data_IF_173389989507
#
_entry.id   IF_173389989507
#
_cell.length_a   1.000
_cell.length_b   1.000
_cell.length_c   1.000
_cell.angle_alpha   90.00
_cell.angle_beta   90.00
_cell.angle_gamma   90.00
#
_symmetry.space_group_name_H-M   'P 1'
#
loop_
_entity.id
_entity.type
_entity.pdbx_description
1 polymer ?
#
# COMPACT_ATOMS: atom_id res chain seq x y z
N UNK A 1 9.05 24.16 -4.60
CA UNK A 1 9.02 23.95 -3.75
C UNK A 1 8.11 23.90 -2.58
N UNK A 2 7.03 23.90 -3.20
CA UNK A 2 6.03 24.17 -2.38
C UNK A 2 4.76 22.88 -1.88
N UNK A 3 5.07 22.12 -2.38
CA UNK A 3 4.02 21.14 -2.75
C UNK A 3 3.77 19.97 -1.46
N UNK A 4 4.78 20.02 -0.94
CA UNK A 4 5.05 19.52 0.75
C UNK A 4 5.29 20.38 2.00
N UNK A 5 4.32 21.67 2.21
CA UNK A 5 4.24 22.46 3.22
C UNK A 5 2.75 23.46 3.16
N UNK A 6 2.52 23.46 1.73
CA UNK A 6 1.03 24.03 2.15
C UNK A 6 -0.46 23.53 2.76
N UNK A 7 -0.03 21.94 3.20
CA UNK A 7 -1.68 21.63 3.43
C UNK A 7 -1.02 21.26 5.23
N UNK A 8 -0.36 21.87 5.44
CA UNK A 8 0.03 21.12 7.31
C UNK A 8 -0.86 22.23 8.49
N UNK A 9 -1.95 22.57 8.04
CA UNK A 9 -3.25 23.10 9.17
C UNK A 9 -4.51 23.05 8.54
N UNK A 10 -4.89 22.24 8.08
CA UNK A 10 -6.27 22.23 8.06
C UNK A 10 -7.02 20.70 8.22
N UNK A 11 -6.39 19.50 8.83
CA UNK A 11 -6.80 18.42 9.44
C UNK A 11 -5.95 18.09 10.49
N UNK A 12 -6.53 17.35 11.44
CA UNK A 12 -5.89 16.96 12.51
C UNK A 12 -5.32 15.32 12.17
N UNK A 13 -5.21 15.19 11.47
CA UNK A 13 -4.49 13.68 11.05
C UNK A 13 -3.24 13.67 10.46
N UNK A 14 -2.14 12.53 11.15
CA UNK A 14 -0.90 12.84 10.86
C UNK A 14 -0.75 12.08 9.45
N UNK A 15 0.34 13.66 8.98
CA UNK A 15 1.00 12.66 7.61
C UNK A 15 1.40 11.38 8.00
N UNK A 16 1.91 11.08 9.11
CA UNK A 16 2.55 9.84 9.48
C UNK A 16 1.74 8.49 9.12
N UNK A 17 0.51 8.72 9.47
CA UNK A 17 -0.68 7.58 8.99
C UNK A 17 -0.56 7.61 7.88
N UNK A 18 -0.49 8.71 6.81
CA UNK A 18 -0.76 7.94 5.33
C UNK A 18 0.54 7.79 5.16
N UNK A 19 1.53 8.13 5.37
CA UNK A 19 2.97 7.46 5.38
C UNK A 19 3.02 6.53 5.71
N UNK A 20 2.28 5.30 6.98
CA UNK A 20 2.71 4.42 7.11
C UNK A 20 1.81 3.30 6.06
N UNK A 21 0.37 4.34 6.07
CA UNK A 21 -0.43 3.02 4.92
C UNK A 21 0.58 2.63 3.87
N UNK A 22 1.29 3.86 3.14
CA UNK A 22 2.31 4.11 1.76
C UNK A 22 2.91 2.79 2.18
N UNK A 23 4.18 2.88 3.07
CA UNK A 23 4.89 2.68 3.49
C UNK A 23 4.18 1.02 3.92
N UNK A 24 3.08 0.51 4.13
CA UNK A 24 2.49 -0.97 4.29
C UNK A 24 2.51 -1.33 2.88
N UNK A 25 2.43 -0.77 1.84
CA UNK A 25 1.71 -1.36 0.58
C UNK A 25 3.76 -1.41 -0.15
N UNK A 26 4.15 -0.36 0.13
CA UNK A 26 5.15 -0.36 -0.40
C UNK A 26 6.62 -1.34 0.29
N UNK A 27 6.50 -1.80 1.48
CA UNK A 27 7.66 -2.73 2.13
C UNK A 27 7.13 -4.37 1.01
N UNK A 28 6.05 -4.65 1.00
CA UNK A 28 5.56 -6.04 0.31
C UNK A 28 6.21 -5.99 -0.84
N UNK A 29 5.63 -4.81 -1.62
CA UNK A 29 6.43 -4.80 -3.12
C UNK A 29 7.27 -4.64 -3.60
N UNK A 30 8.37 -4.40 -2.98
CA UNK A 30 9.49 -4.11 -2.73
C UNK A 30 10.38 -5.91 -2.73
N UNK A 31 9.75 -6.52 -1.49
CA UNK A 31 10.22 -7.91 -1.34
C UNK A 31 9.82 -8.93 -2.01
N UNK A 32 8.40 -8.54 -2.94
CA UNK A 32 8.02 -9.33 -4.30
C UNK A 32 9.00 -9.11 -5.46
N UNK A 33 9.22 -7.88 -5.52
CA UNK A 33 10.53 -7.38 -6.32
C UNK A 33 11.74 -8.05 -6.38
N UNK A 34 12.24 -7.44 -4.95
CA UNK A 34 13.54 -8.68 -5.14
C UNK A 34 13.68 -10.18 -4.52
N UNK A 35 12.55 -10.81 -4.51
CA UNK A 35 12.29 -12.39 -5.14
C UNK A 35 11.88 -12.44 -5.97
N UNK A 36 11.76 -11.71 -7.13
CA UNK A 36 11.63 -12.11 -8.14
C UNK A 36 13.07 -11.88 -8.96
N UNK A 37 13.90 -11.04 -8.86
CA UNK A 37 14.97 -10.64 -9.17
C UNK A 37 15.82 -11.73 -8.56
N UNK A 38 16.21 -12.48 -7.72
CA UNK A 38 15.97 -13.50 -7.36
C UNK A 38 16.11 -14.78 -7.89
N UNK A 39 14.80 -14.39 -8.03
CA UNK A 39 14.60 -15.74 -8.92
C UNK A 39 14.75 -15.74 -10.76
N UNK A 40 14.75 -14.54 -11.33
CA UNK A 40 15.60 -14.29 -12.27
C UNK A 40 16.64 -14.99 -12.19
N UNK A 41 17.92 -14.82 -11.32
CA UNK A 41 19.00 -15.49 -11.79
C UNK A 41 19.18 -16.64 -10.89
N UNK A 42 18.39 -17.06 -9.77
CA UNK A 42 17.91 -18.53 -9.88
C UNK A 42 16.48 -18.99 -10.10
N UNK A 43 16.59 -19.77 -10.96
CA UNK A 43 14.97 -19.98 -11.22
C UNK A 43 14.24 -21.05 -10.58
N UNK A 44 15.11 -21.53 -9.49
CA UNK A 44 14.50 -22.37 -8.70
C UNK A 44 14.12 -21.97 -7.31
N UNK A 45 14.38 -20.95 -6.57
CA UNK A 45 14.22 -20.20 -5.98
C UNK A 45 13.43 -19.45 -5.68
N UNK A 46 12.32 -19.05 -4.72
CA UNK A 46 11.16 -17.85 -4.65
C UNK A 46 10.46 -17.97 -5.66
N UNK A 47 10.25 -19.49 -6.74
CA UNK A 47 9.15 -19.36 -7.91
C UNK A 47 7.68 -18.79 -7.09
N UNK A 48 7.08 -18.86 -6.12
CA UNK A 48 5.68 -18.97 -5.76
C UNK A 48 5.73 -17.48 -4.92
N UNK A 49 7.29 -17.02 -4.40
CA UNK A 49 6.50 -15.50 -3.34
C UNK A 49 6.41 -14.18 -3.63
N UNK A 50 6.81 -13.96 -5.22
CA UNK A 50 6.52 -12.92 -5.46
C UNK A 50 5.06 -12.44 -6.02
N UNK A 51 4.47 -13.86 -6.32
CA UNK A 51 2.52 -13.87 -6.85
C UNK A 51 1.95 -14.28 -5.44
N UNK A 52 2.23 -14.56 -4.17
CA UNK A 52 1.70 -14.48 -3.38
C UNK A 52 1.52 -13.21 -2.80
N UNK A 53 3.13 -12.57 -3.06
CA UNK A 53 3.36 -11.28 -2.27
C UNK A 53 1.95 -10.21 -2.85
N UNK A 54 1.79 -10.66 -4.46
CA UNK A 54 1.55 -9.81 -5.20
C UNK A 54 -0.11 -9.65 -4.51
N UNK A 55 -0.39 -11.15 -4.57
CA UNK A 55 -2.16 -11.39 -4.38
C UNK A 55 -2.42 -10.81 -3.22
N UNK A 56 -1.86 -11.06 -2.04
CA UNK A 56 -1.89 -10.80 -0.85
C UNK A 56 -2.24 -9.10 -0.64
N UNK A 57 -1.43 -8.17 -1.50
CA UNK A 57 -1.75 -6.57 -1.62
C UNK A 57 -2.58 -6.78 -2.40
N UNK A 58 -2.99 -7.60 -3.29
CA UNK A 58 -4.39 -7.10 -3.88
C UNK A 58 -5.57 -7.32 -3.33
N UNK A 59 -5.35 -8.45 -2.89
CA UNK A 59 -6.71 -9.02 -1.78
C UNK A 59 -6.89 -7.39 -0.72
N UNK A 60 -5.76 -7.37 -0.06
CA UNK A 60 -5.62 -6.31 0.41
C UNK A 60 -6.31 -4.78 -0.15
N UNK A 61 -5.97 -4.65 -1.62
CA UNK A 61 -6.23 -3.56 -2.40
C UNK A 61 -8.11 -3.55 -2.16
N UNK A 62 -8.49 -4.35 -2.82
CA UNK A 62 -10.15 -4.91 -2.86
C UNK A 62 -10.61 -4.83 -1.51
N UNK A 63 -10.20 -5.48 -0.55
CA UNK A 63 -10.78 -5.30 0.65
C UNK A 63 -10.78 -4.26 1.49
N UNK A 64 -9.72 -2.76 0.99
CA UNK A 64 -9.85 -1.74 1.37
C UNK A 64 -10.65 -0.65 0.53
N UNK A 65 -10.42 -0.96 -0.52
CA UNK A 65 -12.12 -0.94 -1.56
C UNK A 65 -13.28 -1.12 -1.37
N UNK A 66 -13.51 -2.33 -0.70
CA UNK A 66 -14.81 -1.95 -0.23
C UNK A 66 -15.58 -1.48 1.05
N UNK A 67 -14.49 -1.04 1.96
CA UNK A 67 -14.54 -0.36 2.83
C UNK A 67 -14.43 0.81 2.82
N UNK A 68 -14.01 1.86 2.10
CA UNK A 68 -14.38 3.26 1.59
C UNK A 68 -15.52 2.86 0.70
N UNK A 69 -16.11 2.37 0.10
CA UNK A 69 -17.65 1.84 -0.59
C UNK A 69 -18.38 1.95 0.15
N UNK A 70 -18.33 1.55 1.20
CA UNK A 70 -19.17 1.12 2.74
C UNK A 70 -19.29 2.73 3.79
N UNK A 71 -18.56 3.56 3.57
CA UNK A 71 -18.44 5.04 4.26
C UNK A 71 -19.59 5.76 3.68
N UNK A 72 -20.73 5.73 4.22
CA UNK A 72 -21.76 7.27 3.55
C UNK A 72 -21.18 7.98 4.05
N UNK A 73 -21.09 9.08 3.55
CA UNK A 73 -21.05 10.39 3.95
C UNK A 73 -21.52 10.19 5.44
N UNK A 74 -20.68 10.85 6.30
CA UNK A 74 -21.60 11.32 7.38
C UNK A 74 -22.00 12.71 6.97
N UNK A 75 -23.25 13.00 6.60
CA UNK A 75 -24.08 13.81 6.32
C UNK A 75 -24.62 14.64 7.53
N UNK A 76 -24.35 15.41 7.37
CA UNK A 76 -24.04 16.58 8.56
C UNK A 76 -25.75 17.15 8.51
N UNK A 77 -26.23 16.91 9.43
CA UNK A 77 -27.43 17.40 9.92
C UNK A 77 -27.28 18.38 11.14
#
# INVERSE_FOLDING_TARGET
MKIFTQHPASVGENYLQHMGSALSFALPLLGAFLACLVHALLPFLFAKTGSRIIGRLHERMVTNRHRHARQPQQATR
#
